data_IF_240184170236
#
_entry.id   IF_240184170236
#
_cell.length_a   1.000
_cell.length_b   1.000
_cell.length_c   1.000
_cell.angle_alpha   90.00
_cell.angle_beta   90.00
_cell.angle_gamma   90.00
#
_symmetry.space_group_name_H-M   'P 1'
#
loop_
_entity.id
_entity.type
_entity.pdbx_description
1 polymer ?
#
# COMPACT_ATOMS: atom_id res chain seq x y z
N UNK A 1 9.61 -13.06 -12.95
CA UNK A 1 8.29 -13.73 -13.75
C UNK A 1 8.02 -15.29 -12.92
N UNK A 2 8.84 -16.20 -13.09
CA UNK A 2 8.12 -17.68 -12.63
C UNK A 2 7.39 -17.25 -10.87
N UNK A 3 7.14 -16.76 -10.23
CA UNK A 3 6.46 -16.70 -9.02
C UNK A 3 5.51 -16.13 -9.33
N UNK A 4 4.81 -15.58 -10.31
CA UNK A 4 4.12 -14.40 -10.61
C UNK A 4 3.15 -15.35 -11.57
N UNK A 5 3.55 -15.92 -12.55
CA UNK A 5 3.33 -16.93 -13.12
C UNK A 5 2.59 -17.76 -13.03
N UNK A 6 3.05 -18.87 -11.60
CA UNK A 6 2.46 -19.80 -10.90
C UNK A 6 1.86 -19.41 -9.85
N UNK A 7 1.58 -17.92 -9.77
CA UNK A 7 0.71 -17.76 -8.87
C UNK A 7 -0.65 -17.39 -9.14
N UNK A 8 -0.52 -16.95 -10.85
CA UNK A 8 -1.75 -16.70 -11.74
C UNK A 8 -1.97 -18.30 -11.87
N UNK A 9 -1.27 -19.21 -11.98
CA UNK A 9 -2.03 -20.46 -12.77
C UNK A 9 -2.88 -20.89 -11.07
N UNK A 10 -2.45 -20.42 -9.84
CA UNK A 10 -3.17 -21.55 -8.61
C UNK A 10 -4.13 -20.44 -8.59
N UNK A 11 -4.43 -19.51 -8.84
CA UNK A 11 -5.35 -18.78 -9.11
C UNK A 11 -6.76 -19.23 -9.73
N UNK A 12 -6.05 -19.52 -10.91
CA UNK A 12 -7.16 -20.24 -12.62
C UNK A 12 -7.45 -21.62 -11.78
N UNK A 13 -6.50 -22.30 -11.22
CA UNK A 13 -7.12 -23.92 -10.71
C UNK A 13 -7.67 -23.60 -9.50
N UNK A 14 -8.27 -22.38 -8.70
CA UNK A 14 -8.87 -22.25 -7.44
C UNK A 14 -7.85 -22.71 -6.33
N UNK A 15 -6.86 -22.44 -6.22
CA UNK A 15 -6.02 -22.84 -4.82
C UNK A 15 -5.94 -21.32 -4.16
N UNK A 16 -6.10 -20.25 -4.96
CA UNK A 16 -5.88 -19.10 -4.31
C UNK A 16 -6.79 -17.98 -4.78
N UNK A 17 -7.40 -17.09 -3.89
CA UNK A 17 -8.17 -16.23 -4.11
C UNK A 17 -7.97 -15.11 -4.15
N UNK A 18 -6.70 -14.56 -4.09
CA UNK A 18 -5.87 -13.63 -3.84
C UNK A 18 -5.09 -12.67 -5.51
N UNK A 19 -5.27 -11.48 -5.87
CA UNK A 19 -4.85 -11.74 -7.14
C UNK A 19 -3.14 -11.64 -7.62
N UNK A 20 -3.37 -12.36 -8.58
CA UNK A 20 -1.51 -12.73 -8.51
C UNK A 20 -0.85 -11.13 -9.53
N UNK A 21 -0.22 -10.61 -8.47
CA UNK A 21 0.03 -9.08 -8.53
C UNK A 21 1.70 -9.62 -7.37
N UNK A 22 2.39 -8.91 -8.39
CA UNK A 22 3.92 -8.58 -7.60
C UNK A 22 4.41 -7.31 -7.91
N UNK A 23 5.23 -6.51 -7.18
CA UNK A 23 5.64 -5.19 -6.88
C UNK A 23 7.34 -5.84 -7.15
N UNK A 24 7.87 -4.98 -7.88
CA UNK A 24 9.96 -4.84 -8.03
C UNK A 24 9.51 -3.41 -8.97
N UNK A 25 11.36 -3.36 -8.61
CA UNK A 25 12.00 -2.27 -9.14
C UNK A 25 12.04 -2.83 -10.60
N UNK A 26 11.69 -1.37 -11.83
CA UNK A 26 12.70 -1.98 -12.86
C UNK A 26 14.01 -1.60 -13.03
N UNK A 27 14.63 -1.46 -14.06
CA UNK A 27 15.88 -1.55 -14.26
C UNK A 27 16.43 -0.16 -14.07
N UNK A 28 15.87 1.01 -13.80
CA UNK A 28 15.63 2.18 -13.68
C UNK A 28 15.68 2.67 -12.07
N UNK A 29 14.89 1.52 -11.16
CA UNK A 29 14.60 1.61 -9.65
C UNK A 29 13.88 2.28 -9.83
N UNK A 30 12.71 2.10 -10.75
CA UNK A 30 11.72 2.51 -10.34
C UNK A 30 10.28 1.58 -10.27
N UNK A 31 9.73 1.84 -9.24
CA UNK A 31 8.62 0.66 -8.75
C UNK A 31 7.22 0.90 -10.00
N UNK A 32 7.41 -0.35 -10.33
CA UNK A 32 6.40 -1.27 -11.01
C UNK A 32 5.57 -2.06 -10.40
N UNK A 33 4.00 -2.28 -11.07
CA UNK A 33 3.31 -3.37 -10.31
C UNK A 33 3.17 -4.36 -11.52
N UNK A 34 3.16 -6.18 -11.18
CA UNK A 34 3.08 -6.77 -12.38
C UNK A 34 1.68 -7.33 -12.14
N UNK A 35 0.68 -7.58 -12.51
CA UNK A 35 -0.21 -8.30 -13.14
C UNK A 35 -0.34 -9.14 -13.77
N UNK A 36 -1.06 -10.53 -13.50
CA UNK A 36 -0.94 -12.27 -14.14
C UNK A 36 -1.86 -12.63 -14.25
N UNK A 37 -2.76 -12.73 -15.31
CA UNK A 37 -3.94 -13.78 -15.03
C UNK A 37 -3.28 -14.85 -16.26
N UNK A 38 -4.57 -16.19 -16.07
CA UNK A 38 -4.40 -16.87 -17.83
C UNK A 38 -5.64 -16.42 -18.52
N UNK A 39 -5.13 -16.62 -19.57
CA UNK A 39 -6.12 -16.31 -20.82
C UNK A 39 -7.17 -17.47 -20.93
N UNK A 40 -6.87 -18.59 -20.38
CA UNK A 40 -8.25 -19.74 -20.19
C UNK A 40 -8.15 -20.32 -18.92
N UNK A 41 -8.93 -20.36 -18.09
CA UNK A 41 -9.03 -20.71 -16.78
C UNK A 41 -8.91 -21.95 -16.78
N UNK A 42 -9.19 -22.94 -17.77
CA UNK A 42 -9.62 -24.52 -17.85
C UNK A 42 -8.63 -25.10 -18.13
N UNK A 43 -7.56 -24.44 -18.91
CA UNK A 43 -6.59 -24.93 -19.83
C UNK A 43 -5.14 -24.66 -18.58
N UNK A 44 -4.68 -25.87 -18.08
CA UNK A 44 -3.55 -25.47 -17.53
C UNK A 44 -2.06 -25.41 -18.14
N UNK A 45 -2.16 -25.16 -19.70
CA UNK A 45 -1.16 -25.04 -20.32
C UNK A 45 -1.49 -23.80 -21.11
N UNK A 46 -2.53 -22.96 -20.62
CA UNK A 46 -2.98 -21.48 -21.44
C UNK A 46 -1.77 -20.15 -21.08
N UNK A 47 -2.11 -19.39 -21.98
CA UNK A 47 -0.74 -18.43 -22.32
C UNK A 47 -1.37 -17.57 -20.82
N UNK A 48 -0.24 -17.02 -20.54
CA UNK A 48 -0.72 -16.17 -19.63
C UNK A 48 -0.46 -14.61 -20.21
N UNK A 49 -1.16 -13.86 -19.81
CA UNK A 49 -0.91 -12.05 -19.77
C UNK A 49 -0.31 -11.80 -18.49
N UNK A 50 0.77 -11.08 -18.94
CA UNK A 50 1.06 -10.37 -17.59
C UNK A 50 0.73 -8.60 -18.16
N UNK A 51 0.31 -8.04 -17.39
CA UNK A 51 0.38 -6.12 -17.39
C UNK A 51 1.11 -6.02 -16.88
N UNK A 52 2.30 -4.68 -17.07
CA UNK A 52 3.23 -4.36 -16.08
C UNK A 52 2.92 -2.52 -16.38
N UNK A 53 2.80 -1.39 -14.60
CA UNK A 53 1.99 -1.13 -14.79
C UNK A 53 3.47 -0.03 -14.01
N UNK A 54 3.31 1.38 -13.87
CA UNK A 54 3.57 2.18 -13.07
C UNK A 54 3.23 1.90 -11.51
N UNK A 55 3.72 1.89 -10.65
CA UNK A 55 3.61 1.41 -9.29
C UNK A 55 2.62 3.01 -9.29
N UNK A 56 1.51 2.60 -8.44
CA UNK A 56 0.91 4.27 -7.96
C UNK A 56 1.00 3.66 -6.47
N UNK A 57 1.00 4.89 -5.37
CA UNK A 57 1.41 5.09 -4.53
C UNK A 57 0.67 4.15 -3.38
N UNK A 58 -0.61 3.64 -3.31
CA UNK A 58 -1.43 2.87 -3.04
C UNK A 58 -0.86 1.68 -3.29
N UNK A 59 0.13 0.98 -3.85
CA UNK A 59 0.89 0.13 -4.30
C UNK A 59 2.12 -0.18 -3.37
N UNK A 60 2.92 0.89 -3.10
CA UNK A 60 3.64 0.68 -2.47
C UNK A 60 3.58 0.90 -0.83
N UNK A 61 2.39 2.07 -0.61
CA UNK A 61 2.49 2.23 0.79
C UNK A 61 2.15 1.46 2.09
N UNK A 62 1.58 -0.13 1.52
CA UNK A 62 1.65 -1.11 2.39
C UNK A 62 3.34 -1.59 2.91
N UNK A 63 3.96 -2.23 1.36
CA UNK A 63 5.25 -1.88 1.82
C UNK A 63 6.12 -1.28 3.05
N UNK A 64 6.11 0.08 2.98
CA UNK A 64 6.71 1.23 3.55
C UNK A 64 6.36 1.32 4.75
N UNK A 65 5.15 0.58 5.16
CA UNK A 65 4.20 0.78 6.58
C UNK A 65 4.54 -0.62 7.07
N UNK A 66 4.83 -1.88 6.11
CA UNK A 66 5.36 -3.02 7.32
C UNK A 66 6.60 -2.87 7.12
N UNK A 67 7.75 -2.03 6.49
CA UNK A 67 9.25 -2.11 7.15
C UNK A 67 9.35 -1.44 8.04
N UNK A 68 8.40 -0.02 8.67
CA UNK A 68 8.42 0.67 9.84
C UNK A 68 7.51 -0.24 11.23
N UNK A 69 7.74 -1.68 10.88
CA UNK A 69 7.26 -2.86 11.98
C UNK A 69 5.80 -2.31 12.71
N UNK A 70 5.01 -1.37 12.43
CA UNK A 70 4.03 -1.08 12.73
C UNK A 70 2.91 -2.14 12.87
N UNK A 71 2.41 -2.11 14.22
CA UNK A 71 1.13 -2.89 14.71
C UNK A 71 0.09 -2.22 14.01
N UNK A 72 -1.02 -3.33 13.56
CA UNK A 72 -1.86 -3.20 13.35
C UNK A 72 -3.07 -2.16 13.75
N UNK A 73 -3.01 -1.52 14.86
CA UNK A 73 -3.30 -0.31 15.60
C UNK A 73 -2.89 0.91 14.80
N UNK A 74 -1.55 0.83 15.49
CA UNK A 74 -0.62 2.18 14.86
C UNK A 74 -0.65 2.13 13.40
N UNK A 75 -0.77 1.42 12.46
CA UNK A 75 -1.62 1.33 11.32
C UNK A 75 -2.64 2.37 11.46
N UNK A 76 -3.43 2.23 11.77
CA UNK A 76 -5.08 2.63 11.87
C UNK A 76 -4.63 4.01 11.98
N UNK A 77 -4.23 4.85 13.08
CA UNK A 77 -3.73 6.15 13.78
C UNK A 77 -2.59 6.96 12.58
N UNK A 78 -1.91 5.96 12.11
CA UNK A 78 -1.06 6.68 10.77
C UNK A 78 -2.43 6.94 10.27
N UNK A 79 -2.68 6.28 9.20
CA UNK A 79 -4.26 6.29 8.19
C UNK A 79 -4.64 7.13 8.74
N UNK A 80 -5.56 7.63 9.69
CA UNK A 80 -5.91 8.64 10.11
C UNK A 80 -5.12 9.96 10.14
N UNK A 81 -3.76 9.64 10.60
CA UNK A 81 -2.91 10.92 10.38
C UNK A 81 -2.48 11.71 9.03
N UNK A 82 -2.68 10.67 8.20
CA UNK A 82 -2.20 11.07 6.56
C UNK A 82 -3.91 11.58 5.55
N UNK A 83 -4.79 11.31 6.34
CA UNK A 83 -5.86 11.85 5.92
C UNK A 83 -6.51 12.96 6.62
N UNK A 84 -5.40 13.32 7.12
CA UNK A 84 -5.75 14.55 7.84
C UNK A 84 -6.54 15.25 8.83
N UNK A 85 -6.81 13.73 9.46
CA UNK A 85 -7.62 13.93 10.72
C UNK A 85 -7.05 14.07 12.18
N UNK A 86 -7.44 15.15 13.27
CA UNK A 86 -7.08 15.12 14.50
C UNK A 86 -6.96 14.64 15.18
N UNK A 87 -6.24 14.49 16.41
CA UNK A 87 -6.60 13.34 17.44
C UNK A 87 -7.73 12.82 18.07
N UNK A 88 -8.37 14.01 18.48
CA UNK A 88 -9.92 13.61 18.87
C UNK A 88 -10.66 12.90 17.75
N UNK A 89 -10.53 13.46 16.54
CA UNK A 89 -11.40 12.83 15.38
C UNK A 89 -10.91 10.93 14.99
N UNK A 90 -9.56 11.01 15.56
CA UNK A 90 -8.59 9.78 15.35
C UNK A 90 -9.35 8.64 16.23
N UNK A 91 -9.66 9.52 17.40
CA UNK A 91 -9.86 9.16 18.87
C UNK A 91 -11.50 8.36 18.54
N UNK A 92 -12.46 9.31 18.13
CA UNK A 92 -13.71 8.95 17.72
C UNK A 92 -13.92 7.37 16.61
N UNK A 93 -13.11 8.03 15.59
CA UNK A 93 -13.10 6.61 14.33
C UNK A 93 -12.78 5.59 14.98
N UNK A 94 -11.73 5.75 15.90
CA UNK A 94 -11.36 4.31 16.03
C UNK A 94 -11.62 3.53 17.18
N UNK A 95 -12.51 4.44 18.53
CA UNK A 95 -13.63 4.08 19.70
C UNK A 95 -12.69 4.05 20.88
N UNK A 96 -11.20 5.06 20.64
CA UNK A 96 -9.98 5.34 21.55
C UNK A 96 -10.26 6.52 21.89
N UNK A 97 -9.83 6.71 23.66
CA UNK A 97 -9.23 7.91 24.14
C UNK A 97 -8.75 9.35 23.49
N UNK A 98 -8.68 9.92 23.02
CA UNK A 98 -7.69 10.72 23.10
C UNK A 98 -6.10 10.71 23.96
N UNK A 99 -6.25 10.50 24.41
CA UNK A 99 -5.03 10.25 25.63
C UNK A 99 -4.01 8.75 24.15
N UNK A 100 -4.74 7.41 24.45
CA UNK A 100 -4.53 6.58 24.08
C UNK A 100 -4.22 6.54 22.47
N UNK A 101 -5.15 7.52 21.81
CA UNK A 101 -4.71 7.73 20.30
C UNK A 101 -2.73 8.53 20.60
N UNK A 102 -2.75 10.03 21.44
CA UNK A 102 -1.32 10.15 21.55
C UNK A 102 -0.14 9.34 21.84
N UNK A 103 -0.66 8.59 22.77
CA UNK A 103 0.21 7.03 22.85
C UNK A 103 0.60 6.33 21.64
N UNK A 104 -0.22 5.53 21.02
CA UNK A 104 -0.24 5.46 19.80
C UNK A 104 0.74 5.97 18.83
N UNK A 105 0.28 7.87 18.65
CA UNK A 105 0.83 8.18 17.47
C UNK A 105 2.93 8.69 18.25
N UNK A 106 2.59 8.91 19.41
CA UNK A 106 4.37 8.83 20.10
C UNK A 106 5.42 7.70 19.35
N UNK A 107 4.14 6.38 19.71
CA UNK A 107 4.97 5.09 19.46
C UNK A 107 4.78 5.10 17.87
N UNK A 108 4.79 5.61 16.75
CA UNK A 108 4.49 5.67 15.58
C UNK A 108 5.34 6.91 15.25
N UNK A 109 5.82 8.11 15.67
CA UNK A 109 6.83 8.52 15.57
C UNK A 109 8.40 8.13 15.46
N UNK A 110 8.41 7.65 17.11
CA UNK A 110 9.68 6.78 17.42
C UNK A 110 9.93 5.42 15.56
N UNK A 111 9.37 4.70 15.77
CA UNK A 111 9.22 3.58 14.58
C UNK A 111 9.22 4.28 13.50
N UNK A 112 9.08 5.30 12.82
CA UNK A 112 9.25 5.81 11.67
C UNK A 112 10.01 7.14 11.60
N UNK A 113 11.02 7.65 12.90
CA UNK A 113 11.88 7.66 13.23
C UNK A 113 11.69 9.53 12.67
N UNK A 114 10.35 9.76 12.99
CA UNK A 114 10.29 11.68 13.02
C UNK A 114 9.52 12.16 14.00
N UNK A 115 10.15 13.53 14.44
CA UNK A 115 9.99 14.22 15.05
C UNK A 115 8.80 14.61 15.55
N UNK A 116 8.19 14.78 14.61
CA UNK A 116 6.48 15.83 14.25
C UNK A 116 5.60 14.87 13.57
N UNK A 117 4.11 15.68 13.80
CA UNK A 117 3.42 15.20 12.93
C UNK A 117 3.72 15.70 11.77
N UNK A 118 4.08 16.88 10.92
CA UNK A 118 4.21 17.58 9.98
C UNK A 118 5.80 16.49 9.21
N UNK A 119 6.67 16.63 10.01
CA UNK A 119 7.25 15.57 9.61
C UNK A 119 6.85 13.78 8.77
N UNK A 120 6.36 13.52 9.92
CA UNK A 120 5.63 12.56 9.91
C UNK A 120 4.61 12.23 8.41
N UNK A 121 3.90 13.48 8.48
CA UNK A 121 3.21 13.64 6.79
C UNK A 121 4.11 13.83 5.63
N UNK A 122 4.99 14.90 5.64
CA UNK A 122 6.11 15.44 5.02
C UNK A 122 6.76 13.92 4.53
N UNK A 123 7.10 13.18 5.19
CA UNK A 123 7.65 12.13 5.20
C UNK A 123 6.68 11.22 3.96
N UNK A 124 5.58 10.48 4.86
CA UNK A 124 4.32 10.08 3.87
C UNK A 124 4.18 10.57 2.58
N UNK A 125 4.29 11.82 2.44
CA UNK A 125 3.80 12.59 1.18
C UNK A 125 5.04 12.30 0.42
N UNK A 126 6.51 12.71 0.68
CA UNK A 126 7.56 12.23 -0.26
C UNK A 126 7.75 11.23 -0.58
N UNK A 127 7.70 10.25 0.63
CA UNK A 127 7.76 8.76 0.30
C UNK A 127 6.44 8.12 -0.71
N UNK A 128 5.21 9.06 -0.76
CA UNK A 128 3.33 8.58 -1.03
C UNK A 128 2.40 9.35 -2.09
N UNK A 129 3.03 10.69 -2.21
CA UNK A 129 1.85 11.83 -2.52
C UNK A 129 1.72 12.63 -4.09
N UNK A 130 2.73 12.61 -4.55
CA UNK A 130 3.25 13.15 -5.82
C UNK A 130 2.53 12.93 -7.03
N UNK A 131 1.69 11.95 -7.24
CA UNK A 131 0.70 11.85 -8.63
C UNK A 131 -0.94 12.07 -8.31
N UNK A 132 -1.32 11.63 -7.04
CA UNK A 132 -2.85 11.45 -6.88
C UNK A 132 -3.22 13.37 -6.93
N UNK A 133 -2.50 14.23 -7.09
CA UNK A 133 -2.94 15.55 -7.22
C UNK A 133 -3.20 15.90 -8.36
N UNK A 134 -2.54 15.20 -9.28
CA UNK A 134 -3.01 15.42 -10.81
C UNK A 134 -3.74 14.35 -11.71
N UNK A 135 -4.35 13.19 -11.04
CA UNK A 135 -5.02 12.53 -11.55
C UNK A 135 -6.69 12.99 -11.52
N UNK A 136 -7.02 14.10 -10.94
CA UNK A 136 -8.41 14.41 -10.95
C UNK A 136 -8.76 15.47 -12.03
N UNK A 137 -7.58 15.68 -12.83
CA UNK A 137 -8.29 15.96 -14.50
C UNK A 137 -8.90 14.80 -15.25
N UNK A 138 -10.32 14.87 -15.26
CA UNK A 138 -11.23 14.46 -16.30
C UNK A 138 -10.76 14.90 -17.44
N UNK A 139 -10.14 14.50 -18.34
CA UNK A 139 -9.87 14.53 -19.48
C UNK A 139 -11.57 14.12 -20.53
N UNK A 140 -12.62 14.40 -20.59
CA UNK A 140 -13.80 13.88 -21.21
C UNK A 140 -13.31 14.12 -22.77
#
# INVERSE_FOLDING_TARGET
MSLLATHARAIAAGYDDGPARLRCRDHEGRWIVMHASCMDETDPDSQIAVVIEPAQSADIAPIIVEAYGLTPREREVLRGIARGLSTPEIAAALFLSSHTVRDYIKSVFEKTGVGSRGELTAKLFAEHYLDDFQASAVFV
#
